data_IF_055367787659
#
_entry.id   IF_055367787659
#
_cell.length_a   1.000
_cell.length_b   1.000
_cell.length_c   1.000
_cell.angle_alpha   90.00
_cell.angle_beta   90.00
_cell.angle_gamma   90.00
#
_symmetry.space_group_name_H-M   'P 1'
#
loop_
_entity.id
_entity.type
_entity.pdbx_description
1 polymer ?
#
# COMPACT_ATOMS: atom_id res chain seq x y z
N UNK A 1 -74.85 46.92 -0.16
CA UNK A 1 -74.06 45.92 0.93
C UNK A 1 -73.60 44.84 -0.26
N UNK A 2 -71.93 44.62 -0.53
CA UNK A 2 -71.73 43.95 -1.07
C UNK A 2 -70.38 42.94 -0.36
N UNK A 3 -70.52 41.47 0.18
CA UNK A 3 -70.09 40.69 1.02
C UNK A 3 -69.32 39.61 -0.52
N UNK A 4 -68.22 40.62 -0.20
CA UNK A 4 -66.62 39.48 -0.55
C UNK A 4 -66.33 38.25 0.18
N UNK A 5 -66.19 36.99 -0.28
CA UNK A 5 -66.03 35.70 0.06
C UNK A 5 -64.78 35.39 -0.47
N UNK A 6 -63.58 35.52 0.51
CA UNK A 6 -62.12 35.34 0.46
C UNK A 6 -62.09 33.71 0.45
N UNK A 7 -61.91 33.03 -0.57
CA UNK A 7 -61.85 31.46 -0.53
C UNK A 7 -59.66 31.30 0.02
N UNK A 8 -59.79 30.76 0.73
CA UNK A 8 -58.37 30.10 0.96
C UNK A 8 -58.18 28.76 0.10
N UNK A 9 -57.22 28.94 -0.61
CA UNK A 9 -56.22 27.78 -1.79
C UNK A 9 -55.52 26.74 -0.71
N UNK A 10 -55.80 26.02 0.01
CA UNK A 10 -54.44 25.23 0.86
C UNK A 10 -53.96 24.69 -0.42
N UNK A 11 -52.91 24.82 -0.91
CA UNK A 11 -51.76 24.34 -1.93
C UNK A 11 -51.43 23.38 -1.27
N UNK A 12 -51.27 21.97 -1.33
CA UNK A 12 -50.64 20.98 -0.63
C UNK A 12 -50.12 20.51 -1.36
N UNK A 13 -48.54 21.20 -0.87
CA UNK A 13 -47.20 20.68 -1.30
C UNK A 13 -46.71 19.20 -1.00
N UNK A 14 -46.93 18.26 -2.19
CA UNK A 14 -46.43 16.72 -2.11
C UNK A 14 -45.03 16.75 -2.27
N UNK A 15 -44.00 16.68 -1.59
CA UNK A 15 -42.46 16.52 -1.16
C UNK A 15 -42.33 15.25 -1.89
N UNK A 16 -42.11 15.36 -3.06
CA UNK A 16 -41.78 14.01 -3.84
C UNK A 16 -40.21 13.68 -2.85
N UNK A 17 -40.15 12.64 -2.12
CA UNK A 17 -39.18 12.27 -1.59
C UNK A 17 -38.26 11.29 -2.57
N UNK A 18 -37.50 11.75 -3.07
CA UNK A 18 -36.42 11.31 -4.30
C UNK A 18 -36.03 10.06 -3.44
N UNK A 19 -36.14 8.90 -3.58
CA UNK A 19 -35.44 7.77 -3.24
C UNK A 19 -33.71 7.78 -3.81
N UNK A 20 -32.65 8.14 -3.06
CA UNK A 20 -31.26 8.22 -3.61
C UNK A 20 -30.98 6.77 -4.07
N UNK A 21 -31.42 6.26 -5.36
CA UNK A 21 -30.89 4.89 -5.83
C UNK A 21 -28.83 4.78 -5.27
N UNK A 22 -29.27 3.87 -4.52
CA UNK A 22 -27.20 3.85 -3.90
C UNK A 22 -26.76 3.20 -5.03
N UNK A 23 -25.47 3.54 -6.04
CA UNK A 23 -25.38 2.73 -7.16
C UNK A 23 -24.96 1.09 -6.20
N UNK A 24 -24.76 0.19 -6.53
CA UNK A 24 -23.97 -1.02 -6.48
C UNK A 24 -22.66 -0.82 -6.90
N UNK A 25 -21.53 -1.36 -6.49
CA UNK A 25 -20.64 -1.25 -6.64
C UNK A 25 -20.30 -1.92 -7.94
N UNK A 26 -19.44 -1.25 -9.08
CA UNK A 26 -19.14 -1.57 -10.28
C UNK A 26 -18.46 -3.18 -9.99
N UNK A 27 -18.60 -4.11 -10.95
CA UNK A 27 -17.75 -5.30 -10.62
C UNK A 27 -15.95 -5.37 -10.47
N UNK A 28 -15.74 -4.03 -11.02
CA UNK A 28 -14.52 -3.49 -11.02
C UNK A 28 -13.95 -3.11 -9.48
N UNK A 29 -15.08 -2.58 -8.91
CA UNK A 29 -14.77 -2.14 -7.84
C UNK A 29 -15.32 -3.19 -6.61
N UNK A 30 -15.72 -4.16 -7.19
CA UNK A 30 -15.20 -5.63 -6.19
C UNK A 30 -14.25 -6.37 -6.32
N UNK A 31 -13.64 -6.11 -7.45
CA UNK A 31 -12.70 -6.77 -7.89
C UNK A 31 -11.06 -6.25 -7.05
N UNK A 32 -11.64 -4.79 -6.47
CA UNK A 32 -10.13 -4.58 -5.53
C UNK A 32 -9.99 -4.41 -4.41
N UNK A 33 -11.46 -4.79 -3.75
CA UNK A 33 -11.70 -5.97 -2.50
C UNK A 33 -11.27 -7.52 -2.52
N UNK A 34 -10.39 -7.55 -2.77
CA UNK A 34 -9.61 -8.89 -2.96
C UNK A 34 -9.33 -9.00 -1.13
N UNK A 35 -10.36 -9.98 -0.47
CA UNK A 35 -10.62 -10.76 0.70
C UNK A 35 -9.18 -10.61 1.32
N UNK A 36 -8.82 -9.22 2.44
CA UNK A 36 -7.76 -9.11 3.61
C UNK A 36 -7.89 -10.32 4.12
N UNK A 37 -6.41 -10.55 4.50
CA UNK A 37 -6.58 -12.07 5.28
C UNK A 37 -5.85 -11.54 6.16
N UNK A 38 -5.28 -12.84 7.63
CA UNK A 38 -4.76 -12.49 8.39
C UNK A 38 -3.77 -13.44 8.18
N UNK A 39 -2.59 -13.41 9.03
CA UNK A 39 -1.10 -14.45 9.30
C UNK A 39 -0.20 -13.87 10.29
N UNK A 40 1.02 -14.50 9.75
CA UNK A 40 2.50 -14.14 10.46
C UNK A 40 3.50 -14.02 9.24
N UNK A 41 4.52 -13.06 9.74
CA UNK A 41 5.34 -13.24 8.88
C UNK A 41 6.44 -13.97 9.05
N UNK A 42 7.08 -15.08 8.11
CA UNK A 42 8.10 -16.28 9.11
C UNK A 42 9.11 -15.75 7.83
N UNK A 43 9.58 -15.36 7.73
CA UNK A 43 10.68 -14.34 6.93
C UNK A 43 10.91 -13.12 6.02
N UNK A 44 11.97 -12.64 6.07
CA UNK A 44 11.98 -11.14 5.65
C UNK A 44 13.28 -11.79 4.46
N UNK A 45 13.10 -11.57 3.63
CA UNK A 45 13.76 -11.47 1.98
C UNK A 45 14.48 -10.54 2.05
N UNK A 46 13.99 -9.55 1.98
CA UNK A 46 14.72 -8.13 1.58
C UNK A 46 14.11 -7.19 2.63
N UNK A 47 13.69 -5.80 1.93
CA UNK A 47 13.42 -4.39 2.24
C UNK A 47 11.83 -4.24 1.93
N UNK A 48 11.36 -5.37 0.79
CA UNK A 48 9.73 -5.10 0.34
C UNK A 48 9.04 -6.28 0.05
N UNK A 49 10.36 -7.54 0.58
CA UNK A 49 9.65 -8.80 0.44
C UNK A 49 9.59 -10.06 1.20
N UNK A 50 8.62 -10.48 1.86
CA UNK A 50 8.36 -11.51 2.70
C UNK A 50 7.80 -12.83 2.78
N UNK A 51 7.99 -13.52 3.16
CA UNK A 51 7.05 -14.76 3.24
C UNK A 51 6.32 -14.50 4.55
N UNK A 52 4.79 -15.21 4.38
CA UNK A 52 4.40 -14.45 4.65
C UNK A 52 2.90 -15.61 5.47
N UNK A 53 2.77 -16.29 6.19
CA UNK A 53 2.27 -17.67 6.87
C UNK A 53 0.69 -17.32 7.05
N UNK A 54 -0.49 -17.94 5.99
CA UNK A 54 -1.84 -17.33 6.76
C UNK A 54 -1.95 -17.88 7.55
N UNK A 55 -3.30 -17.30 8.36
CA UNK A 55 -4.06 -17.83 9.41
C UNK A 55 -4.86 -19.49 9.12
N UNK A 56 -4.43 -20.55 9.41
CA UNK A 56 -5.20 -21.96 8.92
C UNK A 56 -4.51 -22.48 7.95
N UNK A 57 -3.26 -21.82 7.68
CA UNK A 57 -2.64 -22.63 5.87
C UNK A 57 -0.97 -22.99 6.68
N UNK A 58 -0.22 -23.35 6.43
CA UNK A 58 1.39 -23.96 6.29
C UNK A 58 2.13 -23.42 5.78
N UNK A 59 1.92 -23.39 4.36
CA UNK A 59 2.71 -22.65 3.37
C UNK A 59 2.56 -21.74 3.09
N UNK A 60 4.35 -20.77 3.42
CA UNK A 60 4.62 -19.36 3.09
C UNK A 60 4.20 -19.10 1.85
N UNK A 61 3.10 -17.68 1.73
CA UNK A 61 2.97 -17.22 0.58
C UNK A 61 3.91 -15.80 0.53
N UNK A 62 4.73 -15.62 -0.96
CA UNK A 62 5.64 -14.79 -1.04
C UNK A 62 4.87 -13.74 -1.61
N UNK A 63 5.08 -12.21 -0.28
CA UNK A 63 4.59 -11.09 -0.62
C UNK A 63 5.86 -10.07 -1.03
N UNK A 64 5.10 -9.68 -1.78
CA UNK A 64 6.07 -8.18 -2.47
C UNK A 64 5.16 -7.02 -1.87
N UNK A 65 5.83 -5.80 -1.24
CA UNK A 65 4.83 -4.89 -0.61
C UNK A 65 4.64 -4.47 -2.18
N UNK A 66 3.15 -3.51 -2.02
CA UNK A 66 2.91 -2.61 -3.29
C UNK A 66 3.30 -1.38 -3.46
N UNK A 67 4.05 -0.54 -4.48
CA UNK A 67 4.28 0.67 -4.03
C UNK A 67 5.50 1.00 -3.40
N UNK A 68 6.37 0.06 -3.34
CA UNK A 68 8.15 0.19 -2.48
C UNK A 68 8.92 -0.57 -3.02
N UNK A 69 9.87 -0.15 -2.96
CA UNK A 69 11.05 -0.59 -3.80
C UNK A 69 12.47 -0.16 -2.76
N UNK A 70 12.37 -1.62 -2.48
CA UNK A 70 13.73 -1.08 -1.31
C UNK A 70 15.20 -1.50 -1.92
N UNK A 71 16.46 -1.32 -1.03
CA UNK A 71 17.43 -1.93 -1.88
C UNK A 71 17.65 -3.20 -2.00
N UNK A 72 18.41 -3.53 -2.82
CA UNK A 72 19.01 -5.08 -2.74
C UNK A 72 19.36 -5.57 -1.51
N UNK A 73 19.84 -6.68 -1.23
CA UNK A 73 20.16 -7.12 -0.24
C UNK A 73 21.67 -7.08 -0.51
N UNK A 74 22.49 -7.03 -1.32
CA UNK A 74 24.00 -6.93 -2.22
C UNK A 74 23.93 -5.44 -2.18
N UNK A 75 23.14 -4.10 -2.25
CA UNK A 75 22.87 -2.49 -2.16
C UNK A 75 23.68 -2.33 -1.07
N UNK A 76 24.48 -1.45 -0.67
CA UNK A 76 25.17 -1.00 0.42
C UNK A 76 24.32 -0.71 1.37
N UNK A 77 23.15 -0.06 1.24
CA UNK A 77 21.75 -0.10 2.35
C UNK A 77 21.36 -1.04 2.23
N UNK A 78 21.10 -2.32 1.38
CA UNK A 78 20.29 -3.06 1.64
C UNK A 78 20.09 -4.09 2.98
N UNK A 79 21.17 -4.51 3.59
CA UNK A 79 21.19 -5.04 4.75
C UNK A 79 20.51 -4.23 6.20
N UNK A 80 20.75 -3.05 6.11
CA UNK A 80 20.54 -2.03 6.69
C UNK A 80 18.54 -2.00 6.84
N UNK A 81 17.83 -2.09 5.43
CA UNK A 81 16.72 -2.16 4.99
C UNK A 81 15.76 -3.58 5.31
N UNK A 82 16.55 -4.50 5.35
CA UNK A 82 16.13 -5.66 5.66
C UNK A 82 15.99 -5.71 7.32
N UNK A 83 16.58 -5.27 7.47
CA UNK A 83 16.86 -5.25 9.53
C UNK A 83 15.94 -4.22 10.00
N UNK A 84 15.63 -3.07 8.83
CA UNK A 84 13.80 -2.54 9.39
C UNK A 84 12.95 -2.94 9.37
N UNK A 85 12.64 -3.64 7.84
CA UNK A 85 11.42 -4.67 7.72
C UNK A 85 11.54 -5.69 8.87
N UNK A 86 12.48 -6.23 9.12
CA UNK A 86 12.73 -7.45 10.37
C UNK A 86 11.45 -7.07 11.75
N UNK A 87 12.24 -5.92 11.88
CA UNK A 87 12.05 -4.81 13.14
C UNK A 87 10.71 -4.47 13.07
N UNK A 88 9.98 -4.43 11.84
CA UNK A 88 8.75 -4.22 11.23
C UNK A 88 7.68 -5.03 11.69
N UNK A 89 7.81 -6.40 11.37
CA UNK A 89 7.00 -7.12 10.93
C UNK A 89 7.30 -8.61 11.16
N UNK A 90 8.94 -9.06 11.67
CA UNK A 90 8.89 -11.01 11.68
C UNK A 90 8.32 -10.87 13.13
N UNK A 91 7.74 -12.04 12.98
CA UNK A 91 6.83 -13.00 13.34
C UNK A 91 5.46 -12.16 14.64
N UNK A 92 5.50 -10.95 13.79
CA UNK A 92 4.19 -10.38 14.55
C UNK A 92 2.73 -10.97 13.74
N UNK A 93 1.44 -10.89 14.27
CA UNK A 93 0.05 -10.48 13.56
C UNK A 93 0.24 -9.71 12.51
N UNK A 94 0.08 -10.13 10.97
CA UNK A 94 -0.54 -9.13 10.04
C UNK A 94 -1.47 -9.38 9.66
N UNK A 95 -1.93 -7.72 8.30
CA UNK A 95 -3.14 -8.28 7.80
C UNK A 95 -2.62 -7.59 6.23
N UNK A 96 -3.16 -8.43 5.34
CA UNK A 96 -2.48 -8.65 3.45
C UNK A 96 -3.26 -8.47 2.80
N UNK A 97 -3.79 -6.97 2.26
CA UNK A 97 -4.78 -6.47 1.22
C UNK A 97 -3.79 -7.30 -0.03
N UNK A 98 -4.41 -8.50 -0.39
CA UNK A 98 -3.64 -8.79 -1.72
C UNK A 98 -4.41 -8.11 -3.35
N UNK A 99 -3.87 -7.93 -3.70
CA UNK A 99 -4.01 -6.91 -5.39
C UNK A 99 -3.39 -7.08 -6.59
N UNK A 100 -2.75 -8.37 -6.63
CA UNK A 100 -2.65 -9.07 -7.56
C UNK A 100 -1.24 -9.72 -7.67
N UNK A 101 -0.88 -10.43 -8.82
CA UNK A 101 0.52 -10.90 -9.02
C UNK A 101 1.30 -10.24 -9.87
N UNK A 102 2.79 -10.13 -9.73
CA UNK A 102 3.40 -9.84 -10.93
C UNK A 102 4.06 -11.19 -12.07
N UNK A 103 4.44 -10.51 -13.07
CA UNK A 103 5.20 -11.09 -14.14
C UNK A 103 6.24 -12.58 -13.40
N UNK A 104 6.55 -12.13 -12.40
CA UNK A 104 7.02 -13.52 -11.44
C UNK A 104 7.03 -14.45 -10.69
N UNK A 105 4.99 -14.59 -10.97
CA UNK A 105 4.56 -15.10 -9.83
C UNK A 105 4.65 -14.50 -8.09
N UNK A 106 5.18 -13.34 -8.26
CA UNK A 106 5.00 -13.59 -6.94
C UNK A 106 3.68 -12.64 -6.34
N UNK A 107 2.83 -12.32 -5.05
CA UNK A 107 1.83 -11.81 -4.70
C UNK A 107 2.27 -10.41 -4.68
N UNK A 108 1.49 -9.58 -5.02
CA UNK A 108 1.41 -7.92 -4.86
C UNK A 108 0.52 -7.69 -3.55
N UNK A 109 0.62 -6.83 -2.94
CA UNK A 109 0.02 -6.13 -1.80
C UNK A 109 0.30 -5.23 -0.64
N UNK A 110 -0.43 -5.44 -0.24
CA UNK A 110 0.20 -4.37 1.02
C UNK A 110 0.03 -4.77 2.60
N UNK A 111 0.20 -5.03 3.81
CA UNK A 111 0.97 -5.61 4.68
C UNK A 111 0.57 -4.50 5.59
N UNK A 112 -0.31 -4.90 7.12
CA UNK A 112 -0.15 -3.76 7.95
C UNK A 112 0.02 -4.65 9.44
N UNK A 113 0.75 -4.08 10.22
CA UNK A 113 0.94 -4.72 11.23
C UNK A 113 0.05 -3.41 12.57
N UNK A 114 -0.68 -3.81 13.56
CA UNK A 114 -1.45 -3.25 14.44
C UNK A 114 -2.43 -1.81 13.44
N UNK A 115 -3.19 -1.82 11.88
CA UNK A 115 -3.47 -1.05 11.67
C UNK A 115 -2.27 0.14 10.73
N UNK A 116 -1.23 -0.15 11.13
CA UNK A 116 0.12 0.71 10.67
C UNK A 116 0.51 0.00 9.28
N UNK A 117 0.42 0.52 8.20
CA UNK A 117 0.71 0.09 6.75
C UNK A 117 2.76 0.12 6.65
N UNK A 118 2.94 -1.17 6.72
CA UNK A 118 4.38 -1.15 6.60
C UNK A 118 5.21 -0.98 5.17
N UNK A 119 4.30 -0.60 3.90
CA UNK A 119 5.02 -0.01 2.74
C UNK A 119 5.32 1.76 3.30
N UNK A 120 4.25 2.18 3.97
CA UNK A 120 4.45 3.44 4.23
C UNK A 120 5.46 4.15 5.39
N UNK A 121 5.57 3.20 6.31
CA UNK A 121 6.63 2.82 7.35
C UNK A 121 8.22 2.94 6.50
N UNK A 122 8.52 1.94 5.98
CA UNK A 122 9.82 1.65 4.91
C UNK A 122 10.03 2.95 4.65
N UNK A 123 9.08 3.65 3.58
CA UNK A 123 9.13 4.99 3.07
C UNK A 123 9.33 6.22 4.05
N UNK A 124 8.71 6.16 4.35
CA UNK A 124 8.65 7.36 5.94
C UNK A 124 10.19 7.41 6.94
N UNK A 125 10.59 6.29 7.33
CA UNK A 125 11.68 6.10 7.31
C UNK A 125 12.89 6.17 6.45
N UNK A 126 12.66 5.96 5.07
CA UNK A 126 13.74 6.15 4.45
C UNK A 126 14.56 5.18 3.77
N UNK A 127 14.17 3.68 4.54
CA UNK A 127 14.80 2.51 4.48
C UNK A 127 14.32 2.11 2.86
N UNK A 128 13.11 2.62 2.23
CA UNK A 128 12.75 2.52 1.08
C UNK A 128 12.31 3.27 0.11
N UNK A 129 12.72 3.45 -1.00
CA UNK A 129 11.80 3.98 -2.52
C UNK A 129 10.17 4.24 -2.26
N UNK A 130 9.14 5.08 -2.77
CA UNK A 130 8.52 4.78 -2.89
C UNK A 130 7.92 4.24 -4.59
N UNK A 131 8.14 3.41 -5.08
CA UNK A 131 7.45 2.50 -6.05
C UNK A 131 6.90 3.21 -7.30
N UNK A 132 7.12 4.09 -8.47
CA UNK A 132 6.40 4.34 -9.77
C UNK A 132 5.15 3.49 -10.34
N UNK A 133 4.83 2.94 -10.01
CA UNK A 133 3.95 1.79 -10.93
C UNK A 133 3.13 2.36 -11.71
N UNK A 134 3.25 2.11 -13.05
CA UNK A 134 2.43 2.68 -14.27
C UNK A 134 1.98 4.41 -14.36
N UNK A 135 1.43 4.93 -13.19
CA UNK A 135 1.03 6.02 -13.29
C UNK A 135 1.77 7.36 -12.83
N UNK A 136 3.46 7.23 -12.67
CA UNK A 136 4.08 8.53 -12.09
C UNK A 136 4.56 8.39 -10.77
N UNK A 137 3.65 8.49 -9.66
CA UNK A 137 2.88 8.93 -8.75
C UNK A 137 2.60 7.83 -7.63
N UNK A 138 2.98 7.06 -6.86
CA UNK A 138 2.14 5.99 -5.84
C UNK A 138 2.03 6.62 -4.45
N UNK A 139 1.66 5.95 -3.86
CA UNK A 139 0.95 6.56 -2.65
C UNK A 139 1.58 7.19 -1.68
N UNK A 140 3.19 6.61 -1.60
CA UNK A 140 4.38 6.67 -0.47
C UNK A 140 5.04 8.19 -1.26
N UNK A 141 4.50 8.88 -2.22
CA UNK A 141 5.60 9.63 -2.84
C UNK A 141 5.79 11.22 -1.91
N UNK A 142 5.21 11.63 -1.16
CA UNK A 142 4.84 12.36 -0.41
C UNK A 142 5.75 12.06 1.09
N UNK A 143 5.68 10.87 1.64
CA UNK A 143 6.38 10.16 2.54
C UNK A 143 8.02 10.37 1.88
N UNK A 144 8.09 9.84 0.51
CA UNK A 144 9.77 9.96 0.05
C UNK A 144 10.49 11.10 0.41
N UNK A 145 9.41 12.04 0.04
CA UNK A 145 10.16 13.69 -0.30
C UNK A 145 10.85 14.32 1.17
N UNK A 146 9.33 13.67 2.67
CA UNK A 146 10.12 13.96 3.74
C UNK A 146 11.27 13.54 4.40
N UNK A 147 11.53 12.10 3.67
CA UNK A 147 12.02 11.13 4.34
C UNK A 147 13.58 12.17 3.69
N UNK A 148 13.53 12.55 2.24
CA UNK A 148 14.68 13.28 1.97
C UNK A 148 15.14 14.50 2.50
N UNK A 149 14.06 15.46 2.63
CA UNK A 149 14.09 16.55 3.57
C UNK A 149 14.57 16.53 4.49
N UNK A 150 14.49 15.53 5.36
CA UNK A 150 14.64 15.17 7.13
C UNK A 150 15.92 14.16 6.70
N UNK A 151 16.54 13.94 5.55
CA UNK A 151 17.84 12.43 5.83
C UNK A 151 18.02 11.94 6.34
N UNK A 152 16.54 11.12 6.09
CA UNK A 152 16.71 9.91 7.20
C UNK A 152 16.81 8.42 6.05
N UNK A 153 17.58 7.31 6.95
CA UNK A 153 18.19 6.31 6.20
C UNK A 153 18.57 6.47 4.94
N UNK A 154 18.39 5.59 3.75
CA UNK A 154 19.67 5.99 2.76
C UNK A 154 19.83 7.46 2.27
N UNK A 155 18.71 8.21 2.47
CA UNK A 155 18.59 10.07 2.42
C UNK A 155 19.86 10.59 3.12
N UNK A 156 20.27 9.46 3.98
CA UNK A 156 21.41 10.45 5.39
C UNK A 156 22.37 10.83 4.81
N UNK A 157 23.22 10.23 3.63
CA UNK A 157 24.32 10.86 3.01
C UNK A 157 24.44 11.96 2.29
N UNK A 158 25.27 12.21 1.59
CA UNK A 158 25.39 13.99 0.67
C UNK A 158 25.22 13.61 -0.12
N UNK A 159 25.78 12.25 -1.02
CA UNK A 159 25.27 12.36 -2.43
C UNK A 159 23.94 11.41 -2.44
N UNK A 160 23.00 11.60 -4.04
CA UNK A 160 22.36 10.92 -3.88
C UNK A 160 21.99 9.75 -4.10
N UNK A 161 21.49 8.82 -3.28
CA UNK A 161 21.28 7.25 -3.24
C UNK A 161 21.01 6.70 -4.85
N UNK A 162 21.50 5.71 -5.26
CA UNK A 162 21.64 4.86 -5.82
C UNK A 162 19.97 4.26 -6.12
N UNK A 163 18.95 4.44 -6.84
CA UNK A 163 17.89 3.85 -6.64
C UNK A 163 18.18 2.24 -7.04
N UNK A 164 17.16 1.59 -5.97
CA UNK A 164 17.20 -0.05 -6.45
C UNK A 164 16.65 -0.84 -7.66
N UNK A 165 15.88 0.27 -8.91
CA UNK A 165 16.48 0.09 -10.16
C UNK A 165 17.08 0.30 -10.82
N UNK A 166 17.86 0.94 -10.32
CA UNK A 166 19.40 1.69 -11.41
C UNK A 166 20.04 0.65 -10.64
N UNK A 167 20.36 0.01 -9.23
CA UNK A 167 21.33 -0.78 -9.21
C UNK A 167 21.15 -2.11 -9.80
N UNK A 168 19.79 -2.72 -9.87
CA UNK A 168 19.85 -3.72 -10.82
C UNK A 168 19.58 -3.44 -12.13
N UNK A 169 19.74 -2.48 -13.01
CA UNK A 169 20.26 -2.22 -14.18
C UNK A 169 21.91 -2.41 -14.14
N UNK A 170 22.89 -2.18 -13.83
CA UNK A 170 23.88 -2.42 -13.55
C UNK A 170 24.56 -3.72 -13.04
N UNK A 171 23.87 -3.87 -11.73
CA UNK A 171 24.52 -5.10 -11.00
C UNK A 171 24.11 -6.16 -11.06
N UNK A 172 22.52 -6.32 -11.49
CA UNK A 172 21.42 -7.30 -11.47
C UNK A 172 20.64 -7.52 -10.21
N UNK A 173 19.76 -8.55 -10.32
CA UNK A 173 19.87 -8.74 -8.65
C UNK A 173 20.31 -9.62 -7.78
N UNK A 174 20.48 -9.52 -6.63
CA UNK A 174 21.26 -9.90 -5.32
C UNK A 174 20.86 -11.49 -5.53
N UNK A 175 19.61 -11.96 -6.20
CA UNK A 175 19.17 -13.10 -5.74
C UNK A 175 19.74 -13.77 -7.53
N UNK A 176 20.88 -14.66 -7.40
CA UNK A 176 21.34 -15.24 -8.08
C UNK A 176 20.03 -16.36 -8.83
N UNK A 177 20.55 -16.47 -9.96
CA UNK A 177 19.35 -17.06 -10.62
C UNK A 177 19.88 -19.11 -10.35
#
# INVERSE_FOLDING_TARGET
MKVWLWGVFLACWLGSVGAQERKSPSQAQAKAEAEVWTGWVSWVMDGDTVLVVRSGQKEPVKLRLDAVDAPETCQPDGPASRDAMIALVLRKPVQVQPLGHDSYGRDIGRLSVDGVDVGAEMVRSGMAWAYRFRTGRGPYAALQRQAQKEKRGVFAGRDEPMSPALFRKFNGSCHGN
#
